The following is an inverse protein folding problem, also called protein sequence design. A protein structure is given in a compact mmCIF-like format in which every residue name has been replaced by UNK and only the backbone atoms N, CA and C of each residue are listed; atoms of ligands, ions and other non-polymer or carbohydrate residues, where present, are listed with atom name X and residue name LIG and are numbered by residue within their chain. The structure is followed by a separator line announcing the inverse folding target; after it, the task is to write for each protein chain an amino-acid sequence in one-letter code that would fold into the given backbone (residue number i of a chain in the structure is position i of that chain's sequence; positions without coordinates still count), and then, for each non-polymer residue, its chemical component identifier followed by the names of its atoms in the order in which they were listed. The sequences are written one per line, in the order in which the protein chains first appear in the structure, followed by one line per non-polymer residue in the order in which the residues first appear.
data_IF_692638586924
#
_entry.id   IF_692638586924
#
_cell.length_a   1.000
_cell.length_b   1.000
_cell.length_c   1.000
_cell.angle_alpha   90.00
_cell.angle_beta   90.00
_cell.angle_gamma   90.00
#
_symmetry.space_group_name_H-M   'P 1'
#
loop_
_entity.id
_entity.type
_entity.pdbx_description
1 polymer ?
#
# COMPACT_ATOMS: atom_id res chain seq x y z
N UNK A 1 -1.97 16.92 -2.29
CA UNK A 1 -0.24 16.22 -2.60
C UNK A 1 -0.90 14.64 -3.01
N UNK A 2 -0.39 14.62 -3.87
CA UNK A 2 -0.75 12.70 -4.46
C UNK A 2 -0.18 12.10 -3.55
N UNK A 3 -0.47 10.63 -3.33
CA UNK A 3 0.13 10.13 -2.70
C UNK A 3 2.01 9.71 -2.71
N UNK A 4 2.57 10.03 -3.99
CA UNK A 4 3.72 10.05 -3.94
C UNK A 4 4.61 11.02 -4.06
N UNK A 5 3.84 12.55 -3.76
CA UNK A 5 4.59 13.58 -3.14
C UNK A 5 4.30 13.32 -1.67
N UNK A 6 3.63 12.54 -0.76
CA UNK A 6 3.76 12.57 0.30
C UNK A 6 4.73 10.99 0.61
N UNK A 7 4.88 10.48 -0.25
CA UNK A 7 6.27 9.26 -0.14
C UNK A 7 7.51 9.93 -0.18
N UNK A 8 7.54 11.34 -1.04
CA UNK A 8 8.89 12.01 -1.11
C UNK A 8 9.05 12.99 0.12
N UNK A 9 7.79 12.92 1.12
CA UNK A 9 7.85 13.73 2.23
C UNK A 9 8.89 13.28 3.27
N UNK A 10 8.30 11.79 2.96
CA UNK A 10 8.72 10.63 4.27
C UNK A 10 9.66 9.85 3.91
N UNK A 11 10.39 10.50 2.60
CA UNK A 11 11.63 9.91 2.54
C UNK A 11 12.75 10.92 2.98
N UNK A 12 11.89 12.26 2.84
CA UNK A 12 13.09 13.53 3.65
C UNK A 12 13.06 13.23 5.26
N UNK A 13 12.09 12.93 5.95
CA UNK A 13 11.86 13.07 7.04
C UNK A 13 12.97 11.51 7.52
N UNK A 14 12.76 10.90 6.81
CA UNK A 14 13.64 9.78 6.92
C UNK A 14 15.48 9.85 6.93
N UNK A 15 15.41 10.11 6.00
CA UNK A 15 16.99 11.34 5.90
C UNK A 15 17.37 12.15 6.81
N UNK A 16 16.49 13.08 7.42
CA UNK A 16 16.47 13.92 8.89
C UNK A 16 16.53 13.55 9.46
N UNK A 17 15.67 12.07 9.98
CA UNK A 17 15.94 11.31 11.15
C UNK A 17 17.24 10.07 11.39
N UNK A 18 17.82 9.54 10.14
CA UNK A 18 18.63 9.09 9.70
C UNK A 18 19.98 9.33 9.33
N UNK A 19 20.57 10.27 9.62
CA UNK A 19 21.62 10.97 8.14
C UNK A 19 22.42 10.20 8.54
N UNK A 20 22.49 9.10 8.84
CA UNK A 20 23.80 7.70 8.51
C UNK A 20 23.54 7.15 7.49
N UNK A 21 22.24 6.86 7.11
CA UNK A 21 22.16 5.97 6.02
C UNK A 21 21.70 6.36 4.90
N UNK A 22 22.06 5.87 4.00
CA UNK A 22 21.78 6.41 2.31
C UNK A 22 20.29 5.89 1.75
N UNK A 23 19.04 6.92 1.40
CA UNK A 23 18.09 6.54 0.89
C UNK A 23 18.08 7.23 -0.61
N UNK A 24 16.82 6.40 -1.34
CA UNK A 24 16.74 6.94 -2.64
C UNK A 24 14.60 6.35 -2.89
N UNK A 25 14.52 6.90 -3.73
CA UNK A 25 13.48 6.64 -4.36
C UNK A 25 13.26 6.32 -6.01
N UNK A 26 12.19 5.43 -5.75
CA UNK A 26 11.85 5.22 -7.04
C UNK A 26 11.06 5.32 -8.08
N UNK A 27 10.15 5.25 -9.06
CA UNK A 27 8.98 5.09 -9.61
C UNK A 27 8.42 3.87 -10.00
N UNK A 28 9.60 3.24 -9.93
CA UNK A 28 9.52 2.05 -10.94
C UNK A 28 9.89 0.92 -10.84
N UNK A 29 9.52 -0.75 -10.88
CA UNK A 29 10.89 -1.89 -10.56
C UNK A 29 10.53 -2.66 -12.35
N UNK A 30 11.20 -2.78 -13.01
CA UNK A 30 11.62 -4.00 -14.00
C UNK A 30 11.25 -5.36 -13.56
N UNK A 31 10.36 -5.89 -14.38
CA UNK A 31 9.81 -7.29 -14.19
C UNK A 31 11.21 -8.29 -14.20
N UNK A 32 12.30 -7.73 -14.73
CA UNK A 32 13.19 -8.85 -14.75
C UNK A 32 14.02 -8.63 -13.69
N UNK A 33 13.87 -7.12 -12.27
CA UNK A 33 14.64 -7.69 -11.44
C UNK A 33 14.25 -8.25 -10.49
N UNK A 34 12.68 -8.44 -10.48
CA UNK A 34 11.81 -9.54 -9.71
C UNK A 34 12.46 -10.77 -9.95
N UNK A 35 12.36 -10.86 -11.19
CA UNK A 35 13.03 -12.50 -11.58
C UNK A 35 14.36 -12.73 -11.18
N UNK A 36 15.35 -11.58 -10.91
CA UNK A 36 16.76 -11.39 -10.72
C UNK A 36 16.76 -12.45 -8.99
N UNK A 37 15.67 -11.67 -8.20
CA UNK A 37 15.73 -11.50 -6.79
C UNK A 37 14.67 -13.39 -6.54
N UNK A 38 13.67 -13.48 -7.27
CA UNK A 38 13.61 -14.76 -7.15
C UNK A 38 14.69 -16.11 -7.56
N UNK A 39 15.69 -15.67 -8.40
CA UNK A 39 16.30 -16.91 -9.02
C UNK A 39 17.73 -16.63 -7.48
N UNK A 40 17.95 -15.92 -7.26
CA UNK A 40 18.45 -15.79 -5.95
C UNK A 40 18.11 -17.24 -4.69
N UNK A 41 16.78 -17.39 -4.34
CA UNK A 41 15.74 -18.04 -3.83
C UNK A 41 15.85 -19.13 -4.62
N UNK A 42 15.37 -19.58 -5.66
CA UNK A 42 15.18 -20.97 -5.94
C UNK A 42 15.53 -20.80 -7.17
N UNK A 43 16.25 -21.82 -8.07
CA UNK A 43 16.54 -21.33 -9.88
C UNK A 43 15.45 -21.89 -10.56
N UNK A 44 14.69 -22.65 -9.84
CA UNK A 44 13.21 -22.37 -10.68
C UNK A 44 12.24 -21.60 -10.65
N UNK A 45 12.55 -20.46 -10.16
CA UNK A 45 11.48 -19.35 -10.24
C UNK A 45 12.13 -18.38 -10.92
N UNK A 46 11.54 -17.41 -11.10
CA UNK A 46 11.56 -15.87 -12.06
C UNK A 46 12.21 -16.45 -13.30
N UNK A 47 11.68 -17.42 -14.05
CA UNK A 47 11.75 -17.98 -15.70
C UNK A 47 11.21 -17.38 -16.69
N UNK A 48 10.11 -16.39 -15.99
CA UNK A 48 9.20 -16.01 -17.56
C UNK A 48 9.04 -14.33 -17.47
N UNK A 49 9.62 -14.24 -19.23
CA UNK A 49 9.36 -12.94 -19.38
C UNK A 49 9.20 -12.80 -20.76
N UNK A 50 7.91 -12.41 -20.97
CA UNK A 50 7.84 -12.61 -22.57
C UNK A 50 7.72 -10.96 -22.83
N UNK A 51 7.72 -9.68 -22.46
CA UNK A 51 7.89 -8.23 -22.68
C UNK A 51 8.94 -7.59 -21.85
N UNK A 52 10.33 -7.94 -22.86
CA UNK A 52 11.60 -7.40 -22.41
C UNK A 52 11.32 -6.10 -21.06
N UNK A 53 11.05 -4.95 -21.54
CA UNK A 53 10.49 -3.78 -21.36
C UNK A 53 9.16 -3.56 -20.22
N UNK A 54 8.74 -4.62 -19.33
CA UNK A 54 7.96 -4.37 -18.29
C UNK A 54 8.38 -4.38 -17.32
N UNK A 55 7.30 -3.58 -16.52
CA UNK A 55 7.02 -3.00 -15.33
C UNK A 55 6.27 -3.12 -14.15
N UNK A 56 6.45 -2.45 -13.37
CA UNK A 56 5.63 -1.60 -12.10
C UNK A 56 5.64 -0.70 -11.82
N UNK A 57 4.12 -0.09 -11.90
CA UNK A 57 4.55 1.59 -11.57
C UNK A 57 3.56 1.97 -10.69
N UNK A 58 3.96 1.55 -8.69
CA UNK A 58 3.67 1.77 -7.57
C UNK A 58 2.97 3.66 -8.38
N UNK A 59 1.78 3.66 -7.69
CA UNK A 59 1.74 5.53 -7.67
C UNK A 59 2.23 5.92 -6.71
N UNK A 60 2.58 5.46 -5.93
CA UNK A 60 3.23 6.37 -4.74
C UNK A 60 4.77 5.83 -4.58
N UNK A 61 5.21 5.24 -5.64
CA UNK A 61 6.59 5.15 -5.53
C UNK A 61 6.81 4.09 -4.80
N UNK A 62 8.68 3.71 -4.28
CA UNK A 62 9.03 2.87 -3.83
C UNK A 62 10.20 3.56 -3.04
N UNK A 63 10.68 3.59 -1.69
CA UNK A 63 11.49 3.94 -0.94
C UNK A 63 12.48 3.07 -0.72
N UNK A 64 13.80 3.06 -0.74
CA UNK A 64 14.79 1.74 -0.29
C UNK A 64 15.73 2.94 0.64
N UNK A 65 16.64 2.12 1.82
CA UNK A 65 17.73 2.13 2.32
C UNK A 65 18.94 1.21 1.44
N UNK A 66 20.32 1.72 1.87
CA UNK A 66 21.34 0.99 1.44
C UNK A 66 22.02 0.43 2.54
N UNK A 67 21.69 -1.18 2.23
CA UNK A 67 22.66 -1.60 3.79
C UNK A 67 23.95 -1.89 4.15
N UNK A 68 24.24 -2.00 4.81
CA UNK A 68 25.92 -2.46 5.48
C UNK A 68 26.58 -3.43 4.44
N UNK A 69 26.08 -4.16 3.38
CA UNK A 69 26.70 -4.57 2.23
C UNK A 69 27.01 -4.16 0.70
N UNK A 70 26.02 -2.89 1.23
CA UNK A 70 25.96 -1.72 -0.53
C UNK A 70 24.48 -2.29 -1.27
N UNK A 71 23.47 -3.48 -0.59
CA UNK A 71 22.54 -3.84 -0.87
C UNK A 71 21.14 -2.82 -1.07
N UNK A 72 20.39 -2.53 -2.33
CA UNK A 72 19.18 -1.44 -2.12
C UNK A 72 17.76 -2.36 -1.07
N UNK A 73 17.67 -2.02 -0.29
CA UNK A 73 16.48 -2.52 0.45
C UNK A 73 15.54 -2.22 0.37
N UNK A 74 14.06 -2.00 0.38
CA UNK A 74 13.01 -1.44 0.39
C UNK A 74 12.23 -1.67 1.84
N UNK A 75 12.07 -0.15 2.09
CA UNK A 75 11.71 0.01 3.17
C UNK A 75 10.07 0.98 3.29
N UNK A 76 9.76 0.98 2.30
CA UNK A 76 8.17 1.72 1.60
C UNK A 76 7.87 1.49 0.38
N UNK A 77 6.67 1.02 0.00
CA UNK A 77 5.77 0.94 -0.99
C UNK A 77 4.68 1.46 -1.05
N UNK A 78 4.28 2.68 -2.08
CA UNK A 78 2.62 3.13 -1.51
C UNK A 78 1.89 3.32 -2.85
N UNK A 79 0.25 2.76 -2.41
CA UNK A 79 -0.68 3.38 -3.90
C UNK A 79 -1.42 3.53 -3.05
N UNK A 80 -2.30 4.70 -4.23
CA UNK A 80 -3.47 4.95 -4.07
C UNK A 80 -4.75 4.44 -4.76
N UNK A 81 -5.68 4.44 -3.94
CA UNK A 81 -6.39 3.82 -4.97
C UNK A 81 -8.10 4.67 -4.85
N UNK A 82 -8.87 5.67 -5.72
CA UNK A 82 -10.12 5.80 -5.47
C UNK A 82 -11.34 5.09 -6.17
N UNK A 83 -11.93 4.67 -5.46
CA UNK A 83 -13.43 4.03 -6.40
C UNK A 83 -14.87 4.53 -5.71
N UNK A 84 -15.69 4.82 -6.54
CA UNK A 84 -17.13 5.07 -5.76
C UNK A 84 -17.01 6.39 -6.22
N UNK A 85 -17.86 7.42 -6.71
CA UNK A 85 -18.14 8.73 -6.81
C UNK A 85 -19.38 9.17 -6.60
N UNK A 86 -20.16 8.05 -5.55
CA UNK A 86 -21.69 8.67 -4.66
C UNK A 86 -21.82 10.04 -4.15
N UNK A 87 -20.95 9.68 -3.39
CA UNK A 87 -20.48 11.08 -2.00
C UNK A 87 -20.94 12.52 -3.21
N UNK A 88 -19.94 12.66 -4.50
CA UNK A 88 -19.84 13.58 -5.21
C UNK A 88 -20.99 13.74 -5.93
N UNK A 89 -21.38 13.06 -6.36
CA UNK A 89 -22.61 12.92 -7.78
C UNK A 89 -23.84 13.05 -6.60
N UNK A 90 -24.08 12.88 -5.11
CA UNK A 90 -25.18 13.43 -4.06
C UNK A 90 -25.03 14.30 -4.34
N UNK A 91 -23.66 15.46 -3.28
CA UNK A 91 -23.99 16.79 -3.57
C UNK A 91 -23.95 17.74 -4.35
N UNK A 92 -23.39 16.90 -5.77
CA UNK A 92 -23.44 17.52 -6.62
C UNK A 92 -25.40 17.77 -7.73
N UNK A 93 -25.97 17.07 -6.75
CA UNK A 93 -27.85 16.67 -7.74
C UNK A 93 -27.48 16.08 -8.69
N UNK A 94 -26.59 15.50 -8.66
CA UNK A 94 -26.53 14.26 -10.30
C UNK A 94 -27.11 12.75 -9.73
N UNK A 95 -27.75 12.57 -11.05
CA UNK A 95 -28.52 11.17 -10.89
C UNK A 95 -27.51 10.71 -11.55
N UNK A 96 -27.24 8.95 -11.30
CA UNK A 96 -26.62 7.77 -12.36
C UNK A 96 -27.31 6.91 -12.47
N UNK A 97 -26.81 6.01 -13.48
CA UNK A 97 -27.57 4.88 -14.30
C UNK A 97 -27.45 4.81 -15.76
N UNK A 98 -28.14 4.06 -16.10
CA UNK A 98 -28.83 3.72 -17.55
C UNK A 98 -29.76 5.46 -18.00
N UNK A 99 -30.50 5.08 -16.75
CA UNK A 99 -31.78 6.11 -17.56
C UNK A 99 -31.34 7.31 -16.60
N UNK A 100 -30.20 7.49 -16.10
CA UNK A 100 -29.93 8.77 -15.38
C UNK A 100 -31.29 8.94 -14.51
N UNK A 101 -31.64 8.08 -13.66
CA UNK A 101 -32.45 7.64 -12.17
C UNK A 101 -32.15 7.36 -11.24
N UNK A 102 -30.79 6.96 -10.64
CA UNK A 102 -30.77 6.26 -9.75
C UNK A 102 -30.02 7.24 -8.83
N UNK A 103 -29.60 7.85 -7.15
CA UNK A 103 -28.90 8.10 -6.86
C UNK A 103 -27.08 7.40 -6.57
N UNK A 104 -27.56 5.90 -6.67
CA UNK A 104 -26.29 5.21 -6.48
C UNK A 104 -25.62 4.28 -7.53
N UNK A 105 -24.66 4.61 -7.69
CA UNK A 105 -24.18 4.01 -8.72
C UNK A 105 -23.33 1.72 -8.52
N UNK A 106 -24.00 1.06 -9.01
CA UNK A 106 -23.61 -0.14 -8.86
C UNK A 106 -21.97 -0.11 -8.56
N UNK A 107 -21.21 -0.44 -7.90
CA UNK A 107 -20.16 -0.75 -7.86
C UNK A 107 -19.38 -1.53 -8.82
N UNK A 108 -18.04 -1.00 -9.17
CA UNK A 108 -17.67 -2.00 -10.50
C UNK A 108 -16.34 -2.84 -9.88
N UNK A 109 -15.56 -3.58 -10.15
CA UNK A 109 -14.50 -4.33 -9.39
C UNK A 109 -12.81 -4.00 -10.36
N UNK A 110 -12.49 -2.62 -10.46
CA UNK A 110 -11.87 -2.51 -10.81
C UNK A 110 -10.10 -2.30 -9.90
N UNK A 111 -10.77 -2.27 -8.45
CA UNK A 111 -9.96 -2.14 -7.12
C UNK A 111 -9.02 -3.38 -7.25
N UNK A 112 -9.82 -4.71 -7.79
CA UNK A 112 -9.12 -6.23 -7.61
C UNK A 112 -7.70 -6.25 -8.39
N UNK A 113 -7.23 -5.11 -8.94
CA UNK A 113 -5.93 -4.96 -9.82
C UNK A 113 -4.98 -4.52 -9.16
N UNK A 114 -4.98 -4.08 -7.58
CA UNK A 114 -4.61 -4.02 -6.83
C UNK A 114 -3.71 -5.31 -6.64
N UNK A 115 -4.23 -6.22 -6.60
CA UNK A 115 -3.61 -7.55 -6.16
C UNK A 115 -2.28 -7.82 -6.65
N UNK A 116 -2.48 -7.43 -7.93
CA UNK A 116 -1.07 -7.70 -9.13
C UNK A 116 0.29 -7.31 -8.69
N UNK A 117 0.10 -5.79 -8.22
CA UNK A 117 1.28 -5.10 -7.89
C UNK A 117 2.00 -5.46 -6.24
N UNK A 118 0.94 -5.90 -5.33
CA UNK A 118 1.18 -6.28 -4.08
C UNK A 118 1.90 -8.11 -4.07
N UNK A 119 1.47 -9.01 -5.41
CA UNK A 119 2.38 -10.05 -5.52
C UNK A 119 3.62 -9.76 -5.78
N UNK A 120 3.83 -8.85 -6.87
CA UNK A 120 4.82 -8.35 -7.70
C UNK A 120 6.00 -8.02 -6.51
N UNK A 121 5.64 -7.03 -6.08
CA UNK A 121 6.33 -6.53 -4.56
C UNK A 121 6.67 -7.86 -3.67
N UNK A 122 5.79 -8.42 -3.19
CA UNK A 122 6.56 -9.60 -2.32
C UNK A 122 6.56 -10.75 -3.17
N UNK A 123 6.79 -11.10 -4.30
CA UNK A 123 7.98 -11.65 -4.73
C UNK A 123 8.96 -11.06 -4.88
N UNK A 124 9.62 -9.90 -5.01
CA UNK A 124 10.54 -9.06 -5.07
C UNK A 124 11.03 -9.40 -3.62
N UNK A 125 10.55 -8.95 -2.67
CA UNK A 125 10.86 -9.58 -1.56
C UNK A 125 10.47 -10.60 -0.69
N UNK A 126 10.75 -12.04 -1.39
CA UNK A 126 10.28 -13.05 -0.82
C UNK A 126 11.25 -13.45 0.25
N UNK A 127 12.79 -12.74 0.31
CA UNK A 127 13.36 -13.12 1.30
C UNK A 127 13.79 -12.49 2.31
N UNK A 128 12.82 -11.52 2.20
CA UNK A 128 12.84 -10.22 3.71
C UNK A 128 11.63 -11.05 4.41
N UNK A 129 11.82 -10.34 6.14
CA UNK A 129 11.26 -10.54 6.95
C UNK A 129 10.08 -9.42 7.60
N UNK A 130 10.20 -8.56 6.27
CA UNK A 130 9.00 -7.58 6.57
C UNK A 130 8.68 -7.12 4.97
N UNK A 131 7.33 -6.73 4.71
CA UNK A 131 6.42 -6.50 3.96
C UNK A 131 6.02 -4.88 3.79
N UNK A 132 6.74 -4.10 3.59
CA UNK A 132 5.89 -2.31 3.91
C UNK A 132 5.20 -1.93 2.87
N UNK A 133 4.18 -2.66 2.38
CA UNK A 133 3.25 -2.24 1.24
C UNK A 133 1.87 -1.89 1.75
N UNK A 134 1.68 -0.38 1.63
CA UNK A 134 0.74 0.39 1.65
C UNK A 134 -0.45 0.97 0.83
N UNK A 135 -1.62 0.10 1.06
CA UNK A 135 -2.77 0.82 0.48
C UNK A 135 -3.31 1.45 0.83
N UNK A 136 -3.55 2.66 0.41
CA UNK A 136 -4.35 3.93 0.64
C UNK A 136 -5.78 4.23 -0.43
N UNK A 137 -6.96 3.68 0.39
CA UNK A 137 -8.67 3.72 -0.37
C UNK A 137 -9.05 4.73 0.06
N UNK A 138 -9.81 5.67 -0.43
CA UNK A 138 -10.94 6.50 -0.54
C UNK A 138 -11.80 6.32 -0.97
N UNK A 139 -13.08 6.93 -1.36
CA UNK A 139 -14.52 7.04 -1.46
C UNK A 139 -15.61 6.00 -1.32
N UNK A 140 -16.93 6.29 -2.01
CA UNK A 140 -17.68 6.04 -1.44
C UNK A 140 -17.97 4.26 -1.39
N UNK A 141 -17.07 3.74 -2.37
CA UNK A 141 -16.78 1.94 -2.37
C UNK A 141 -15.80 1.54 -0.97
N UNK A 142 -15.67 2.60 -0.14
CA UNK A 142 -14.63 2.00 0.33
C UNK A 142 -15.02 2.03 2.41
N UNK A 143 -16.14 2.85 2.24
CA UNK A 143 -16.87 2.79 3.64
C UNK A 143 -16.52 1.57 4.75
N UNK A 144 -16.27 1.94 6.35
CA UNK A 144 -16.66 1.54 7.60
C UNK A 144 -17.78 1.95 7.98
N UNK A 145 -18.31 3.01 7.99
CA UNK A 145 -19.25 3.43 8.90
C UNK A 145 -20.30 4.26 7.88
N UNK A 146 -21.65 3.97 8.69
CA UNK A 146 -22.92 4.41 7.72
C UNK A 146 -22.68 5.67 7.79
N UNK A 147 -22.84 6.62 6.78
CA UNK A 147 -23.29 8.04 6.73
C UNK A 147 -24.21 8.47 6.02
N UNK A 148 -24.88 10.08 5.97
CA UNK A 148 -25.52 10.35 5.34
C UNK A 148 -25.52 11.85 4.22
N UNK A 149 -25.70 11.40 3.21
CA UNK A 149 -25.09 12.72 2.61
C UNK A 149 -26.35 13.63 2.18
N UNK A 150 -26.71 14.69 2.19
CA UNK A 150 -27.42 16.18 1.41
C UNK A 150 -27.20 15.94 0.32
N UNK A 151 -28.42 15.99 -0.57
CA UNK A 151 -28.44 16.56 -2.13
C UNK A 151 -29.09 18.28 -1.96
N UNK A 152 -28.73 18.87 -2.82
CA UNK A 152 -29.32 20.50 -2.93
C UNK A 152 -30.47 20.39 -3.00
N UNK A 153 -31.53 19.65 -3.52
CA UNK A 153 -32.70 19.28 -3.30
C UNK A 153 -33.29 19.74 -1.96
N UNK A 154 -32.62 18.91 -1.08
CA UNK A 154 -32.90 18.82 0.57
C UNK A 154 -33.08 17.08 0.82
N UNK A 155 -32.86 17.13 0.03
CA UNK A 155 -33.20 14.90 0.20
C UNK A 155 -31.92 14.55 0.50
N UNK A 156 -32.28 13.74 1.95
CA UNK A 156 -31.02 12.85 2.60
C UNK A 156 -30.63 11.48 1.86
N UNK A 157 -30.03 11.47 1.60
CA UNK A 157 -29.25 9.76 0.82
C UNK A 157 -28.51 9.09 1.72
N UNK A 158 -29.19 8.29 2.51
CA UNK A 158 -28.08 7.42 3.39
C UNK A 158 -27.07 5.98 2.77
N UNK A 159 -25.57 6.16 2.65
CA UNK A 159 -24.76 5.18 2.80
C UNK A 159 -24.80 4.19 3.75
N UNK A 160 -25.10 2.79 3.59
CA UNK A 160 -25.06 1.62 4.24
C UNK A 160 -23.44 0.78 4.16
N UNK A 161 -22.59 1.45 5.17
CA UNK A 161 -21.19 1.04 4.85
C UNK A 161 -21.35 -0.75 4.57
N UNK A 162 -22.38 -1.46 5.23
CA UNK A 162 -22.26 -2.61 4.92
C UNK A 162 -22.93 -3.56 3.04
N UNK A 163 -23.87 -2.66 2.59
CA UNK A 163 -24.36 -2.74 1.32
C UNK A 163 -23.18 -3.13 -0.12
N UNK A 164 -23.74 -4.43 -0.09
CA UNK A 164 -22.89 -5.00 -1.61
C UNK A 164 -23.37 -4.55 -2.35
N UNK A 165 -24.31 -3.58 -2.80
CA UNK A 165 -24.20 -2.70 -3.52
C UNK A 165 -22.85 -1.83 -4.07
N UNK A 166 -22.59 -1.28 -2.83
CA UNK A 166 -21.54 0.28 -2.88
C UNK A 166 -19.88 -0.70 -2.39
N UNK A 167 -19.76 -1.36 -1.20
CA UNK A 167 -18.77 -1.76 -0.13
C UNK A 167 -17.77 -2.46 -1.10
N UNK A 168 -16.81 -2.67 -1.28
CA UNK A 168 -15.51 -3.47 -2.24
C UNK A 168 -14.47 -3.84 -1.31
N UNK A 169 -14.44 -3.22 0.03
CA UNK A 169 -13.31 -4.13 0.93
C UNK A 169 -12.67 -5.16 0.96
N UNK A 170 -13.51 -6.06 0.84
CA UNK A 170 -13.91 -7.43 1.06
C UNK A 170 -13.33 -8.07 -0.47
N UNK A 171 -12.69 -7.14 -1.20
CA UNK A 171 -12.02 -7.34 -2.59
C UNK A 171 -11.19 -7.31 -2.42
N UNK A 172 -10.30 -7.12 -1.05
CA UNK A 172 -8.93 -6.51 -1.13
C UNK A 172 -8.67 -7.23 0.21
N UNK A 173 -9.49 -7.66 0.85
CA UNK A 173 -9.14 -8.30 2.36
C UNK A 173 -8.42 -9.32 1.98
N UNK A 174 -7.96 -10.41 0.81
CA UNK A 174 -6.94 -11.28 0.21
C UNK A 174 -5.37 -11.06 0.80
N UNK A 175 -5.60 -9.77 0.35
CA UNK A 175 -4.45 -9.05 0.46
C UNK A 175 -3.58 -8.91 1.63
N UNK A 176 -3.83 -9.12 2.99
CA UNK A 176 -3.89 -8.84 4.23
C UNK A 176 -4.21 -10.17 5.57
N UNK A 177 -4.94 -11.60 4.34
CA UNK A 177 -5.40 -12.49 5.10
C UNK A 177 -5.98 -12.11 6.15
N UNK A 178 -7.25 -11.18 5.79
CA UNK A 178 -8.25 -10.68 6.94
C UNK A 178 -7.99 -10.69 8.13
N UNK A 179 -6.41 -9.68 8.22
CA UNK A 179 -6.10 -9.36 9.32
C UNK A 179 -6.82 -7.99 9.47
N UNK A 180 -6.55 -7.21 10.61
CA UNK A 180 -7.20 -5.60 10.59
C UNK A 180 -6.77 -4.70 9.81
N UNK A 181 -7.58 -4.30 8.64
CA UNK A 181 -7.38 -3.04 8.34
C UNK A 181 -6.89 -1.27 9.08
N UNK A 182 -6.86 -0.50 8.87
CA UNK A 182 -5.94 0.54 9.23
C UNK A 182 -5.12 0.16 10.60
N UNK A 183 -3.80 -0.88 9.95
CA UNK A 183 -2.97 -0.99 10.95
C UNK A 183 -1.59 -1.44 9.96
N UNK A 184 -0.72 -1.27 10.81
CA UNK A 184 0.88 -1.29 10.46
C UNK A 184 0.81 -2.83 10.07
N UNK A 185 1.11 -3.56 9.01
CA UNK A 185 1.34 -5.13 9.05
C UNK A 185 2.34 -5.51 8.46
N UNK A 186 3.62 -4.67 8.41
CA UNK A 186 4.87 -4.81 7.62
C UNK A 186 5.63 -5.58 8.67
N UNK A 187 5.37 -6.25 9.54
CA UNK A 187 6.41 -7.25 9.86
C UNK A 187 5.45 -8.87 9.55
N UNK A 188 6.05 -9.70 9.13
CA UNK A 188 5.93 -11.04 8.11
C UNK A 188 5.53 -11.53 9.50
N UNK A 189 4.70 -11.94 9.46
CA UNK A 189 3.62 -13.08 10.18
C UNK A 189 4.10 -14.68 10.21
N UNK A 190 4.83 -15.61 10.54
CA UNK A 190 5.21 -16.81 10.94
C UNK A 190 3.75 -17.99 11.47
N UNK A 191 3.06 -18.60 10.23
CA UNK A 191 2.29 -19.70 11.11
C UNK A 191 2.68 -20.59 10.54
N UNK A 192 2.47 -22.09 11.59
CA UNK A 192 2.57 -23.63 11.54
C UNK A 192 1.55 -24.21 11.60
N UNK A 193 1.30 -24.74 10.38
CA UNK A 193 0.26 -26.03 10.14
C UNK A 193 1.01 -27.30 9.87
N UNK A 194 0.95 -28.33 10.90
CA UNK A 194 1.70 -29.42 10.97
C UNK A 194 3.49 -28.74 11.19
N UNK A 195 4.10 -29.97 9.87
CA UNK A 195 5.84 -29.36 10.26
C UNK A 195 5.98 -28.19 9.21
N UNK A 196 5.14 -27.92 8.50
CA UNK A 196 5.33 -26.79 7.74
C UNK A 196 5.10 -25.34 8.75
N UNK A 197 6.46 -24.17 8.60
CA UNK A 197 6.43 -23.07 9.03
C UNK A 197 6.05 -22.07 7.41
N UNK A 198 5.27 -21.32 7.69
CA UNK A 198 4.82 -20.40 5.95
C UNK A 198 4.85 -18.87 6.71
N UNK A 199 5.44 -18.85 5.94
CA UNK A 199 5.66 -16.85 6.11
C UNK A 199 4.30 -16.01 4.71
N UNK A 200 3.86 -15.63 5.50
CA UNK A 200 2.89 -14.46 5.27
C UNK A 200 3.04 -12.89 4.96
N UNK A 201 2.83 -12.48 4.12
CA UNK A 201 3.12 -10.71 3.99
C UNK A 201 2.02 -10.21 3.48
N UNK A 202 1.27 -9.50 4.42
CA UNK A 202 0.12 -9.43 4.27
C UNK A 202 0.69 -7.24 4.06
N UNK A 203 -0.12 -7.27 3.09
CA UNK A 203 -0.26 -5.62 2.49
C UNK A 203 -1.08 -4.61 3.72
N UNK A 204 -0.51 -3.92 4.53
CA UNK A 204 -1.04 -2.77 5.12
C UNK A 204 -2.16 -2.01 4.37
N UNK A 205 -3.08 -2.37 4.65
CA UNK A 205 -4.85 -1.50 3.94
C UNK A 205 -5.37 -0.45 5.05
N UNK A 206 -5.26 0.71 4.55
CA UNK A 206 -6.04 1.85 5.02
C UNK A 206 -7.00 2.19 4.27
N UNK A 207 -8.08 2.69 4.84
CA UNK A 207 -9.61 3.23 4.30
C UNK A 207 -9.80 4.79 4.94
N UNK A 208 -10.14 5.46 4.46
CA UNK A 208 -10.34 6.79 4.70
C UNK A 208 -12.34 6.13 5.31
N UNK A 209 -12.53 6.03 6.15
CA UNK A 209 -13.98 5.36 6.69
C UNK A 209 -15.58 5.81 6.47
N UNK A 210 -15.42 7.35 6.39
CA UNK A 210 -16.30 8.30 5.80
C UNK A 210 -16.08 8.46 4.36
N UNK A 211 -15.72 7.86 3.80
CA UNK A 211 -15.22 8.81 2.26
C UNK A 211 -15.07 9.36 1.89
N UNK A 212 -14.42 10.45 3.00
CA UNK A 212 -13.53 12.02 2.27
C UNK A 212 -12.38 11.33 1.51
N UNK A 213 -11.25 12.32 1.44
CA UNK A 213 -10.04 12.11 0.74
C UNK A 213 -8.89 12.09 1.87
N UNK A 214 -8.32 11.68 1.71
CA UNK A 214 -7.20 11.03 2.86
C UNK A 214 -6.11 12.79 3.22
N UNK A 215 -6.23 12.95 4.31
CA UNK A 215 -5.55 14.17 4.64
C UNK A 215 -3.71 13.62 5.27
N UNK A 216 -3.12 14.50 4.26
CA UNK A 216 -1.66 14.53 3.94
C UNK A 216 -0.52 14.45 5.16
N UNK A 217 -0.74 14.82 6.47
CA UNK A 217 -0.49 14.53 7.28
C UNK A 217 -0.61 13.15 8.10
N UNK A 218 -2.05 12.42 7.77
CA UNK A 218 -2.22 11.41 8.45
C UNK A 218 -1.42 10.30 7.84
N UNK A 219 -1.56 10.30 5.94
CA UNK A 219 -0.60 9.52 5.14
C UNK A 219 1.02 9.90 5.59
N UNK A 220 0.96 10.75 5.66
CA UNK A 220 2.89 10.53 6.24
C UNK A 220 2.82 9.98 7.77
N UNK A 221 2.28 10.15 8.51
CA UNK A 221 2.26 9.54 9.69
C UNK A 221 2.74 8.05 9.73
N UNK A 222 1.17 7.72 8.80
CA UNK A 222 1.55 5.92 8.32
C UNK A 222 2.91 5.70 7.47
N UNK A 223 2.69 6.60 6.74
CA UNK A 223 4.43 6.15 5.44
C UNK A 223 5.34 5.62 6.75
N UNK A 224 5.43 6.68 7.49
CA UNK A 224 6.64 6.64 8.40
C UNK A 224 6.70 5.75 9.57
N UNK A 225 5.46 5.32 9.91
CA UNK A 225 5.28 4.27 11.00
C UNK A 225 5.99 3.31 10.34
N UNK A 226 5.33 2.88 9.11
CA UNK A 226 5.61 1.53 8.24
C UNK A 226 7.32 1.55 7.78
N UNK A 227 7.75 2.79 7.57
CA UNK A 227 9.42 2.32 6.88
C UNK A 227 10.53 2.14 8.51
N UNK A 228 9.39 2.73 9.17
CA UNK A 228 10.66 2.65 10.95
C UNK A 228 10.10 1.01 11.42
N UNK A 229 9.68 1.11 10.98
CA UNK A 229 9.31 -0.72 11.16
C UNK A 229 9.99 -1.54 10.18
N UNK A 230 10.03 -0.83 9.08
CA UNK A 230 11.08 -1.82 8.01
C UNK A 230 12.17 -1.82 8.65
N UNK A 231 12.94 -0.46 8.85
CA UNK A 231 13.82 -0.14 9.22
C UNK A 231 14.28 -1.07 10.39
N UNK A 232 13.51 -1.33 11.37
CA UNK A 232 13.82 -1.96 12.56
C UNK A 232 14.15 -3.51 12.17
N UNK A 233 13.45 -3.56 11.35
CA UNK A 233 13.48 -5.34 11.26
C UNK A 233 15.15 -5.34 10.29
N UNK A 234 15.24 -4.30 9.07
CA UNK A 234 16.41 -4.22 8.41
C UNK A 234 17.85 -4.06 10.09
N UNK A 235 17.39 -3.86 11.27
CA UNK A 235 18.58 -3.59 11.99
C UNK A 235 19.96 -3.83 12.09
N UNK A 236 19.95 -5.32 11.59
CA UNK A 236 20.96 -6.35 11.74
C UNK A 236 21.98 -5.68 10.82
N UNK A 237 21.20 -5.39 9.46
CA UNK A 237 22.18 -5.39 7.94
C UNK A 237 22.31 -3.50 8.30
N UNK A 238 22.04 -3.39 9.11
CA UNK A 238 22.15 -1.62 9.67
C UNK A 238 23.15 -0.69 10.52
N UNK A 239 23.65 -2.27 11.04
CA UNK A 239 23.87 -1.70 12.34
C UNK A 239 25.67 -1.11 12.72
N UNK A 240 26.71 -1.14 11.44
CA UNK A 240 27.67 -0.56 10.65
C UNK A 240 27.34 0.66 10.55
N UNK A 241 26.71 1.08 9.78
CA UNK A 241 26.29 2.73 8.87
C UNK A 241 25.97 3.32 10.64
N UNK A 242 24.49 3.02 11.11
CA UNK A 242 24.30 3.69 12.39
C UNK A 242 25.43 3.72 13.48
N UNK A 243 26.51 2.86 13.37
CA UNK A 243 27.21 3.34 15.38
C UNK A 243 28.66 3.65 14.35
N UNK A 244 29.22 3.67 12.95
CA UNK A 244 30.70 4.39 12.72
C UNK A 244 30.50 5.48 13.01
N UNK A 245 29.16 6.55 13.26
CA UNK A 245 29.31 7.97 13.53
C UNK A 245 29.59 8.37 14.76
N UNK A 246 29.38 7.52 15.94
CA UNK A 246 29.60 7.72 16.92
C UNK A 246 30.88 8.12 17.57
N UNK A 247 31.87 7.29 16.92
CA UNK A 247 33.43 7.45 17.19
C UNK A 247 34.08 8.90 17.06
N UNK A 248 33.27 10.25 16.58
CA UNK A 248 33.76 11.49 16.04
C UNK A 248 33.21 12.15 16.60
N UNK A 249 33.08 12.42 18.27
CA UNK A 249 32.80 13.09 19.62
C UNK A 249 33.42 13.08 20.77
#
# INVERSE_FOLDING_TARGET
MTVGEVSHLALKQLQEEYPQLEFQYRTSIKKEEINKALKKIDPGLGKTLFVSNSSIIPDGGIVEVKDDNGEWRIVLVTEAKHQGKDIENIKAGKLVGAKNDQDLMAAGNAIERSHKNISEIANLMLAESHFPYVLFLEGSNFLTETISVKRPDGRVVVLEYNSGMLNRLDRLTAANYGMPINKNLCENKFVKHNEKTIMLQAASIYTQGNGEKWKVDKMLEIMLDISRTSLQMLGRDLFSQLTKNKKSK
#
